data_IF_571660062727
#
_entry.id   IF_571660062727
#
_cell.length_a   1.000
_cell.length_b   1.000
_cell.length_c   1.000
_cell.angle_alpha   90.00
_cell.angle_beta   90.00
_cell.angle_gamma   90.00
#
_symmetry.space_group_name_H-M   'P 1'
#
loop_
_entity.id
_entity.type
_entity.pdbx_description
1 polymer ?
#
# COMPACT_ATOMS: atom_id res chain seq x y z
N UNK A 1 -0.22 -13.29 -9.87
CA UNK A 1 -0.10 -12.64 -8.83
C UNK A 1 -1.08 -11.82 -8.72
N UNK A 2 -1.54 -10.69 -7.38
CA UNK A 2 -2.35 -10.02 -7.32
C UNK A 2 -2.10 -8.87 -6.71
N UNK A 3 -2.31 -7.68 -6.66
CA UNK A 3 -2.25 -6.97 -5.88
C UNK A 3 -3.20 -5.60 -5.78
N UNK A 4 -3.94 -5.02 -5.03
CA UNK A 4 -5.21 -4.30 -4.63
C UNK A 4 -4.26 -3.76 -2.97
N UNK A 5 -4.33 -2.35 -3.01
CA UNK A 5 -3.73 -1.71 -2.10
C UNK A 5 -4.82 -0.83 -1.51
N UNK A 6 -5.47 -0.96 -0.39
CA UNK A 6 -6.70 -0.16 -0.10
C UNK A 6 -6.47 1.06 1.18
N UNK A 7 -6.17 2.06 0.99
CA UNK A 7 -6.21 2.84 2.12
C UNK A 7 -7.51 3.30 2.60
N UNK A 8 -7.71 4.02 3.50
CA UNK A 8 -8.80 3.73 4.33
C UNK A 8 -8.61 5.28 5.43
N UNK A 9 -8.99 6.58 5.26
CA UNK A 9 -8.36 7.57 5.68
C UNK A 9 -9.69 7.71 7.18
N UNK A 10 -9.12 7.54 8.19
CA UNK A 10 -10.50 7.38 9.80
C UNK A 10 -9.82 8.97 9.93
N UNK A 11 -8.55 9.95 9.58
CA UNK A 11 -8.60 11.54 9.89
C UNK A 11 -10.22 11.92 9.71
N UNK A 12 -10.25 13.43 10.04
CA UNK A 12 -11.19 13.81 9.87
C UNK A 12 -10.85 15.03 9.27
N UNK A 13 -9.45 15.35 8.67
CA UNK A 13 -9.64 16.36 7.90
C UNK A 13 -9.40 15.83 6.49
N UNK A 14 -8.88 16.67 5.19
CA UNK A 14 -8.74 16.32 3.75
C UNK A 14 -7.51 16.26 3.95
N UNK A 15 -6.69 15.29 5.00
CA UNK A 15 -4.92 15.48 4.49
C UNK A 15 -4.66 14.55 3.18
N UNK A 16 -5.91 13.73 2.55
CA UNK A 16 -5.11 13.00 1.25
C UNK A 16 -5.25 13.91 0.37
N UNK A 17 -5.59 15.21 0.10
CA UNK A 17 -5.04 16.03 -1.12
C UNK A 17 -3.69 16.41 -1.17
N UNK A 18 -2.62 16.38 0.39
CA UNK A 18 -1.62 16.89 0.45
C UNK A 18 -0.85 15.78 0.36
N UNK A 19 -1.13 14.40 -0.01
CA UNK A 19 -0.37 13.21 0.67
C UNK A 19 -0.08 12.35 -0.91
N UNK A 20 0.91 12.44 -0.83
CA UNK A 20 1.83 11.54 -2.21
C UNK A 20 2.20 10.13 -1.85
N UNK A 21 1.66 8.97 -2.62
CA UNK A 21 2.28 7.89 -2.09
C UNK A 21 2.86 6.81 -3.70
N UNK A 22 3.86 6.49 -2.97
CA UNK A 22 4.59 5.45 -4.14
C UNK A 22 4.71 4.13 -3.41
N UNK A 23 4.91 3.35 -4.20
CA UNK A 23 4.60 1.63 -3.83
C UNK A 23 5.99 1.72 -4.27
N UNK A 24 6.39 0.38 -3.72
CA UNK A 24 8.16 -0.76 -4.36
C UNK A 24 7.64 -2.13 -4.01
N UNK A 25 7.41 -2.74 -5.01
CA UNK A 25 7.65 -4.43 -4.62
C UNK A 25 8.66 -4.69 -4.85
N UNK A 26 9.04 -5.75 -3.93
CA UNK A 26 10.23 -6.71 -3.79
C UNK A 26 10.00 -7.85 -4.13
N UNK A 27 9.98 -9.02 -5.39
CA UNK A 27 9.89 -10.72 -5.58
C UNK A 27 11.40 -11.03 -5.09
N UNK A 28 11.26 -11.93 -4.93
CA UNK A 28 11.94 -12.89 -4.65
C UNK A 28 11.68 -14.42 -5.17
N UNK A 29 12.13 -15.10 -6.22
CA UNK A 29 11.64 -15.78 -6.66
C UNK A 29 12.40 -17.21 -6.32
N UNK A 30 12.39 -18.03 -5.75
CA UNK A 30 13.13 -19.29 -5.78
C UNK A 30 12.61 -20.51 -6.06
N UNK A 31 13.24 -21.86 -5.96
CA UNK A 31 12.84 -22.77 -6.58
C UNK A 31 11.49 -23.22 -5.42
N UNK A 32 11.50 -23.26 -4.09
CA UNK A 32 11.07 -23.10 -2.82
C UNK A 32 9.90 -21.92 -2.66
N UNK A 33 9.68 -21.25 -3.40
CA UNK A 33 8.13 -20.62 -3.27
C UNK A 33 8.82 -18.88 -3.94
N UNK A 34 7.60 -18.22 -3.76
CA UNK A 34 8.06 -16.41 -4.25
C UNK A 34 7.81 -16.37 -2.78
N UNK A 35 8.59 -14.72 -2.09
CA UNK A 35 8.47 -14.20 -1.26
C UNK A 35 8.44 -12.85 -1.42
N UNK A 36 7.09 -11.91 -1.72
CA UNK A 36 6.89 -10.48 -2.17
C UNK A 36 6.86 -9.57 -0.59
N UNK A 37 7.92 -8.63 -1.12
CA UNK A 37 8.21 -7.52 0.00
C UNK A 37 7.04 -5.97 -0.54
N UNK A 38 5.94 -5.30 -0.18
CA UNK A 38 5.76 -4.30 -0.68
C UNK A 38 5.62 -2.87 0.52
N UNK A 39 6.60 -2.29 0.16
CA UNK A 39 6.61 -1.18 0.63
C UNK A 39 5.88 0.45 -0.06
N UNK A 40 4.87 0.42 0.97
CA UNK A 40 4.09 1.76 0.31
C UNK A 40 4.60 3.06 1.04
N UNK A 41 5.28 4.18 0.90
CA UNK A 41 5.76 4.90 1.67
C UNK A 41 4.71 6.54 1.20
N UNK A 42 4.37 7.02 2.42
CA UNK A 42 3.42 8.14 2.03
C UNK A 42 4.17 9.50 2.34
N UNK A 43 4.06 10.63 2.42
CA UNK A 43 4.64 11.96 2.28
C UNK A 43 3.26 13.10 2.76
N UNK A 44 3.44 13.83 3.93
CA UNK A 44 2.49 14.92 3.56
C UNK A 44 3.59 16.44 3.75
N UNK A 45 4.07 17.03 2.60
CA UNK A 45 4.80 18.25 2.74
C UNK A 45 4.23 19.66 3.50
N UNK A 46 3.04 19.43 3.66
CA UNK A 46 2.21 20.54 4.05
C UNK A 46 2.21 20.77 5.33
N UNK A 47 1.86 21.84 5.61
CA UNK A 47 1.56 22.41 7.24
C UNK A 47 0.25 22.37 7.36
N UNK A 48 0.50 21.34 9.37
CA UNK A 48 -0.77 21.17 9.16
C UNK A 48 -1.68 22.71 9.29
N UNK A 49 -2.46 22.43 9.10
CA UNK A 49 -4.01 23.12 9.67
C UNK A 49 -4.07 23.73 10.96
N UNK A 50 -4.70 25.28 11.27
CA UNK A 50 -5.50 25.20 12.58
C UNK A 50 -6.78 25.05 12.64
N UNK A 51 -6.24 23.92 13.49
CA UNK A 51 -7.81 23.02 13.43
C UNK A 51 -8.58 23.54 15.01
N UNK A 52 -8.53 24.81 15.25
CA UNK A 52 -9.06 25.19 16.31
C UNK A 52 -10.81 25.65 15.63
N UNK A 53 -11.95 25.45 15.87
CA UNK A 53 -13.35 25.56 15.73
C UNK A 53 -13.83 27.42 16.06
N UNK A 54 -13.02 27.83 17.73
CA UNK A 54 -13.15 28.82 17.17
C UNK A 54 -12.08 29.80 16.33
N UNK A 55 -11.11 29.58 15.88
CA UNK A 55 -10.44 30.18 14.40
C UNK A 55 -11.64 30.64 13.52
N UNK A 56 -12.37 29.85 13.35
CA UNK A 56 -13.63 29.67 12.07
C UNK A 56 -12.97 29.39 10.96
N UNK A 57 -11.46 28.88 10.96
CA UNK A 57 -10.89 28.41 9.44
C UNK A 57 -10.93 26.80 9.27
N UNK A 58 -11.13 26.33 7.75
CA UNK A 58 -10.85 24.87 7.78
C UNK A 58 -10.50 24.39 8.05
N UNK A 59 -10.12 22.89 8.11
CA UNK A 59 -9.38 21.93 9.05
C UNK A 59 -9.05 21.17 8.07
N UNK A 60 -8.45 21.70 7.08
CA UNK A 60 -7.85 21.02 5.81
C UNK A 60 -6.79 19.99 5.92
N UNK A 61 -5.75 20.11 6.64
CA UNK A 61 -4.31 19.12 6.62
C UNK A 61 -4.25 18.94 8.42
N UNK A 62 -4.36 17.93 8.52
CA UNK A 62 -4.41 17.69 10.36
C UNK A 62 -3.52 16.26 10.19
N UNK A 63 -3.50 15.73 11.24
CA UNK A 63 -3.12 14.20 11.81
C UNK A 63 -3.82 13.18 10.37
N UNK A 64 -2.84 12.26 9.65
CA UNK A 64 -3.69 11.44 9.13
C UNK A 64 -3.63 10.35 9.55
N UNK A 65 -4.66 9.75 9.77
CA UNK A 65 -4.40 8.36 10.28
C UNK A 65 -5.63 7.19 9.26
N UNK A 66 -4.65 6.63 9.00
CA UNK A 66 -5.11 5.37 7.87
C UNK A 66 -5.35 4.28 8.48
N UNK A 67 -6.11 3.39 8.01
CA UNK A 67 -6.40 1.66 7.69
C UNK A 67 -5.95 1.48 6.74
N UNK A 68 -4.64 0.59 5.94
CA UNK A 68 -4.84 -0.18 5.04
C UNK A 68 -4.68 -1.41 5.28
N UNK A 69 -5.51 -1.94 4.37
CA UNK A 69 -6.10 -3.48 3.84
C UNK A 69 -5.09 -4.12 2.41
N UNK A 70 -4.34 -4.72 2.13
CA UNK A 70 -3.59 -5.05 0.92
C UNK A 70 -3.93 -6.33 0.57
N UNK A 71 -4.44 -6.64 -0.53
CA UNK A 71 -5.39 -7.82 -1.02
C UNK A 71 -4.05 -8.59 -1.92
N UNK A 72 -3.98 -10.07 -1.55
CA UNK A 72 -3.12 -10.36 -2.03
C UNK A 72 -3.82 -12.19 -2.60
N UNK A 73 -3.60 -12.63 -3.85
CA UNK A 73 -3.82 -14.04 -3.50
C UNK A 73 -4.13 -14.45 -3.04
N UNK A 74 -5.38 -15.51 -2.53
CA UNK A 74 -5.53 -16.17 -1.46
C UNK A 74 -4.51 -17.40 -1.10
N UNK A 75 -4.66 -17.58 -0.04
CA UNK A 75 -3.20 -18.66 0.64
C UNK A 75 -2.07 -17.89 0.96
N UNK A 76 -1.55 -16.72 0.43
CA UNK A 76 -1.01 -16.04 1.00
C UNK A 76 -0.13 -16.06 2.30
N UNK A 77 0.74 -16.12 2.56
CA UNK A 77 1.39 -16.21 4.42
C UNK A 77 1.69 -14.83 4.56
N UNK A 78 1.54 -14.05 5.55
CA UNK A 78 1.84 -12.88 6.29
C UNK A 78 3.25 -13.55 6.83
N UNK A 79 4.24 -13.22 6.82
CA UNK A 79 5.50 -13.10 7.34
C UNK A 79 5.99 -11.42 8.15
N UNK A 80 5.64 -11.17 8.00
CA UNK A 80 5.62 -9.23 9.01
C UNK A 80 4.59 -8.19 8.39
N UNK A 81 4.81 -6.99 9.28
CA UNK A 81 4.43 -5.80 8.61
C UNK A 81 5.12 -5.30 9.65
N UNK A 82 6.03 -3.53 8.84
CA UNK A 82 6.73 -2.69 9.53
C UNK A 82 5.93 -1.56 9.54
N UNK A 83 6.06 -0.60 10.27
CA UNK A 83 5.19 0.26 10.57
C UNK A 83 4.03 0.81 10.83
N UNK A 84 2.96 -0.60 11.22
CA UNK A 84 2.21 -0.56 11.88
C UNK A 84 1.72 -0.35 13.07
N UNK A 85 1.12 0.67 14.12
CA UNK A 85 0.99 0.86 15.34
C UNK A 85 -0.17 0.05 16.07
N UNK A 86 -0.75 -0.73 15.31
CA UNK A 86 -1.91 -1.52 15.68
C UNK A 86 -1.42 -3.36 15.80
N UNK A 87 -1.31 -4.47 16.13
CA UNK A 87 -0.78 -5.73 15.00
C UNK A 87 -1.59 -6.09 14.12
N UNK A 88 -1.15 -6.35 13.17
CA UNK A 88 -1.35 -6.82 11.97
C UNK A 88 -2.41 -8.32 12.42
N UNK A 89 -3.35 -8.05 11.17
CA UNK A 89 -4.40 -8.91 11.11
C UNK A 89 -4.20 -9.79 9.68
N UNK A 90 -4.96 -10.95 10.30
CA UNK A 90 -4.38 -11.53 8.24
C UNK A 90 -6.24 -12.30 8.16
N UNK A 91 -7.34 -11.93 6.90
CA UNK A 91 -8.46 -12.09 7.23
C UNK A 91 -8.52 -12.62 5.55
N UNK A 92 -9.75 -13.22 5.62
CA UNK A 92 -9.91 -13.59 3.78
C UNK A 92 -11.30 -12.68 3.24
N UNK A 93 -11.29 -11.72 2.30
CA UNK A 93 -12.60 -11.23 1.64
C UNK A 93 -12.37 -11.41 -0.15
N UNK A 94 -13.17 -11.40 -0.21
CA UNK A 94 -13.57 -11.22 -1.77
C UNK A 94 -12.67 -12.19 -2.47
N UNK A 95 -12.78 -13.10 -1.72
CA UNK A 95 -11.60 -14.78 -2.33
C UNK A 95 -10.04 -14.10 -2.32
N UNK A 96 -9.68 -13.15 -1.51
CA UNK A 96 -8.11 -12.67 -1.26
C UNK A 96 -7.88 -13.15 0.17
N UNK A 97 -6.36 -13.27 -0.23
CA UNK A 97 -5.97 -12.99 1.78
C UNK A 97 -5.80 -11.37 1.74
N UNK A 98 -6.26 -10.78 3.12
CA UNK A 98 -5.82 -9.27 3.08
C UNK A 98 -5.04 -9.14 4.49
N UNK A 99 -4.39 -8.70 3.97
CA UNK A 99 -3.21 -8.15 5.57
C UNK A 99 -3.70 -6.47 5.73
N UNK A 100 -3.70 -6.33 7.12
CA UNK A 100 -4.52 -5.17 7.42
C UNK A 100 -3.47 -4.97 8.61
N UNK A 101 -3.18 -2.82 8.19
CA UNK A 101 -2.06 -2.27 9.22
C UNK A 101 -3.25 -0.88 9.50
N UNK A 102 -2.73 -0.45 10.68
CA UNK A 102 -2.98 1.38 11.02
C UNK A 102 -2.06 1.71 11.37
N UNK A 103 -1.76 3.20 10.85
CA UNK A 103 -0.80 4.35 11.41
C UNK A 103 -1.04 5.33 11.25
N UNK A 104 -0.40 5.92 11.84
CA UNK A 104 -0.48 7.34 12.24
C UNK A 104 0.76 8.61 10.91
N UNK A 105 0.33 9.07 10.37
CA UNK A 105 1.18 10.63 9.94
C UNK A 105 1.05 11.87 10.16
N UNK A 106 1.99 12.77 10.65
CA UNK A 106 1.76 14.11 11.02
C UNK A 106 1.81 15.10 10.01
N UNK A 107 1.51 16.04 9.58
CA UNK A 107 2.08 16.91 8.61
C UNK A 107 3.50 17.54 8.98
N UNK A 108 3.79 17.69 7.45
CA UNK A 108 5.06 18.01 7.08
C UNK A 108 6.36 16.68 7.53
N UNK A 109 5.59 15.66 7.34
CA UNK A 109 6.25 14.00 7.51
C UNK A 109 6.01 13.02 6.66
N UNK A 110 6.74 11.86 6.90
CA UNK A 110 6.51 10.72 5.94
C UNK A 110 6.53 9.75 6.55
N UNK A 111 5.65 8.65 6.16
CA UNK A 111 5.13 7.28 6.22
C UNK A 111 5.65 6.15 5.62
N UNK A 112 5.98 5.00 6.28
CA UNK A 112 6.11 4.16 5.47
C UNK A 112 5.75 2.79 6.13
N UNK A 113 5.00 1.89 5.45
CA UNK A 113 4.48 0.46 5.54
C UNK A 113 4.97 -0.47 4.56
N UNK A 114 5.20 -1.69 5.21
CA UNK A 114 6.09 -2.66 4.91
C UNK A 114 5.60 -4.13 5.04
N UNK A 115 5.09 -4.58 4.01
CA UNK A 115 4.38 -5.60 4.13
C UNK A 115 5.05 -7.26 3.67
N UNK A 116 5.19 -7.89 4.24
CA UNK A 116 6.54 -9.46 3.69
C UNK A 116 5.60 -10.85 3.69
N UNK A 117 5.60 -11.01 2.54
CA UNK A 117 4.69 -12.36 2.82
C UNK A 117 5.52 -13.34 1.58
N UNK A 118 4.82 -14.67 2.09
CA UNK A 118 4.93 -15.50 0.61
C UNK A 118 3.88 -15.88 -0.17
N UNK A 119 4.30 -15.79 -1.60
CA UNK A 119 2.65 -16.27 -1.93
C UNK A 119 2.31 -17.77 -2.10
N UNK A 120 1.29 -18.14 -2.47
CA UNK A 120 0.39 -19.36 -2.40
C UNK A 120 1.43 -20.22 -3.65
N UNK A 121 1.35 -21.26 -4.14
CA UNK A 121 1.24 -21.81 -5.17
C UNK A 121 0.54 -21.27 -5.96
N UNK A 122 1.66 -20.56 -6.96
CA UNK A 122 1.15 -19.78 -8.27
C UNK A 122 1.60 -20.53 -9.31
N UNK A 123 1.30 -20.97 -10.28
CA UNK A 123 1.93 -21.04 -12.02
C UNK A 123 2.38 -19.68 -12.42
N UNK A 124 3.76 -19.51 -11.63
CA UNK A 124 4.44 -18.74 -12.04
C UNK A 124 5.52 -18.90 -13.38
N UNK A 125 5.03 -19.90 -14.40
CA UNK A 125 6.66 -19.73 -15.57
C UNK A 125 6.33 -18.15 -16.38
N UNK A 126 5.35 -17.66 -16.57
CA UNK A 126 5.21 -15.95 -16.74
C UNK A 126 4.83 -15.81 -15.95
N UNK A 127 5.56 -14.46 -15.04
CA UNK A 127 5.55 -13.85 -14.17
C UNK A 127 3.87 -12.73 -14.25
N UNK A 128 3.22 -13.05 -14.51
CA UNK A 128 1.76 -12.11 -14.33
C UNK A 128 1.28 -11.38 -13.40
N UNK A 129 0.69 -10.09 -13.02
CA UNK A 129 0.27 -9.54 -11.82
C UNK A 129 -0.45 -8.64 -12.61
N UNK A 130 -2.01 -8.82 -11.92
CA UNK A 130 -3.02 -7.75 -11.92
C UNK A 130 -2.74 -6.76 -11.04
N UNK A 131 -2.22 -5.75 -11.00
CA UNK A 131 -2.65 -4.75 -9.85
C UNK A 131 -3.63 -3.72 -10.17
N UNK A 132 -4.60 -3.78 -9.40
CA UNK A 132 -5.95 -3.34 -9.46
C UNK A 132 -5.51 -1.79 -8.33
N UNK A 133 -6.27 -0.75 -9.06
CA UNK A 133 -6.22 0.50 -8.57
C UNK A 133 -7.39 1.01 -7.54
N UNK A 134 -7.23 1.20 -6.80
CA UNK A 134 -8.08 2.03 -5.42
C UNK A 134 -8.53 2.69 -6.21
N UNK A 135 -10.28 2.54 -6.32
CA UNK A 135 -11.42 4.16 -7.21
C UNK A 135 -10.70 5.17 -6.32
N UNK A 136 -10.98 6.32 -6.60
CA UNK A 136 -10.71 7.45 -6.27
C UNK A 136 -9.56 8.10 -5.78
N UNK A 137 -8.56 7.38 -5.80
CA UNK A 137 -6.74 7.92 -5.69
C UNK A 137 -6.31 8.34 -6.78
N UNK A 138 -4.96 9.67 -6.83
CA UNK A 138 -4.01 10.01 -7.95
C UNK A 138 -3.75 8.62 -8.72
N UNK A 139 -3.00 9.24 -9.75
CA UNK A 139 -1.95 7.93 -10.14
C UNK A 139 -1.02 7.46 -8.70
N UNK A 140 -0.81 6.43 -8.77
CA UNK A 140 0.11 5.75 -8.10
C UNK A 140 1.63 5.43 -8.63
N UNK A 141 2.74 6.08 -8.57
CA UNK A 141 4.40 5.43 -9.04
C UNK A 141 4.35 3.70 -8.21
N UNK A 142 4.12 2.77 -9.11
CA UNK A 142 4.89 1.51 -8.41
C UNK A 142 5.75 0.70 -9.21
N UNK A 143 7.09 0.73 -8.69
CA UNK A 143 8.33 0.11 -8.97
C UNK A 143 8.12 -1.16 -8.16
N UNK A 144 8.56 -1.99 -9.14
CA UNK A 144 8.57 -3.59 -9.32
C UNK A 144 10.05 -4.33 -9.76
N UNK A 145 10.30 -5.15 -8.58
CA UNK A 145 11.72 -5.76 -8.80
C UNK A 145 11.59 -6.98 -8.69
N UNK A 146 11.70 -7.56 -9.92
CA UNK A 146 11.92 -9.00 -9.54
C UNK A 146 13.38 -9.83 -9.64
N UNK A 147 13.91 -10.45 -8.86
CA UNK A 147 14.96 -11.10 -8.73
C UNK A 147 15.74 -10.03 -9.41
N UNK A 148 15.86 -8.60 -8.83
CA UNK A 148 17.00 -7.64 -9.09
C UNK A 148 16.18 -7.09 -11.17
N UNK A 149 15.52 -7.73 -11.27
CA UNK A 149 15.31 -6.89 -12.92
C UNK A 149 13.89 -5.61 -12.51
N UNK A 150 14.25 -3.90 -12.42
CA UNK A 150 13.02 -3.51 -12.63
C UNK A 150 12.29 -3.34 -13.93
N UNK A 151 10.88 -3.05 -13.00
CA UNK A 151 9.92 -2.34 -14.11
C UNK A 151 9.50 -1.08 -13.13
N UNK A 152 9.12 -0.10 -14.00
CA UNK A 152 8.30 1.13 -13.04
C UNK A 152 7.28 1.09 -13.90
N UNK A 153 5.92 1.30 -13.45
CA UNK A 153 4.89 1.72 -13.74
C UNK A 153 3.91 2.98 -13.46
N UNK A 154 3.34 3.35 -13.71
CA UNK A 154 1.98 4.61 -13.32
C UNK A 154 1.07 3.99 -13.19
N UNK A 155 0.30 3.47 -11.50
CA UNK A 155 -1.06 2.99 -11.86
C UNK A 155 -2.22 3.88 -11.69
N UNK A 156 -2.52 4.39 -13.03
CA UNK A 156 -4.40 5.30 -13.30
C UNK A 156 -5.51 4.70 -13.08
N UNK A 157 -4.97 3.24 -13.74
CA UNK A 157 -5.86 2.21 -14.01
C UNK A 157 -5.96 0.75 -13.19
N UNK A 158 -6.20 0.05 -13.49
CA UNK A 158 -6.01 -1.42 -13.04
C UNK A 158 -4.90 -1.99 -14.47
N UNK A 159 -4.20 -2.10 -13.94
CA UNK A 159 -2.94 -2.70 -14.98
C UNK A 159 -2.65 -4.46 -14.48
N UNK A 160 -2.74 -4.72 -15.97
CA UNK A 160 -2.26 -6.03 -15.97
C UNK A 160 -0.28 -5.74 -16.51
N UNK A 161 0.57 -6.36 -15.50
CA UNK A 161 2.24 -6.28 -15.81
C UNK A 161 2.50 -7.95 -16.45
N UNK A 162 3.68 -8.17 -17.15
CA UNK A 162 4.46 -9.20 -17.20
C UNK A 162 5.53 -8.37 -16.69
N UNK A 163 6.16 -9.69 -15.79
CA UNK A 163 7.70 -9.65 -15.59
C UNK A 163 8.65 -10.87 -16.11
N UNK A 164 9.99 -9.90 -16.82
CA UNK A 164 10.78 -10.97 -17.54
C UNK A 164 11.73 -10.75 -16.77
#
# INVERSE_FOLDING_TARGET
>A
DYLHINDANFGGAKSDMYITREVEQDIEKTDTGVTKTVSISYNNPRKGSNCNLEAGQLCLNGVYRDYIRLFVPKGSKLISVVGSEVKEQVSEDLDKTVFEAFFTMRPESSSKIVFKYELPALDLSTYRMLIQKQPGTPSIKHTIILNGNQLVVDVDQDREVILN
#
